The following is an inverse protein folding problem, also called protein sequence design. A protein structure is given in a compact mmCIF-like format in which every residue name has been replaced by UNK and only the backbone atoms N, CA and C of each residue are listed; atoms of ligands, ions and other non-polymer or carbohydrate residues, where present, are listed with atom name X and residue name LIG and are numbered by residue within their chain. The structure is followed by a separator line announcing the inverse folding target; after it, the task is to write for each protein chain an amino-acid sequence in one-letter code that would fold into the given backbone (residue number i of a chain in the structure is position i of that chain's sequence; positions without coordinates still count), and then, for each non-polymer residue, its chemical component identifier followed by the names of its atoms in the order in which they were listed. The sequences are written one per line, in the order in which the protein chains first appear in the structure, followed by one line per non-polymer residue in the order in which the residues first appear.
data_IF_562894217387
#
_entry.id   IF_562894217387
#
_cell.length_a   1.000
_cell.length_b   1.000
_cell.length_c   1.000
_cell.angle_alpha   90.00
_cell.angle_beta   90.00
_cell.angle_gamma   90.00
#
_symmetry.space_group_name_H-M   'P 1'
#
loop_
_entity.id
_entity.type
_entity.pdbx_description
1 polymer ?
#
# COMPACT_ATOMS: atom_id res chain seq x y z
N UNK A 1 0.33 -17.80 12.04
CA UNK A 1 0.43 -16.59 11.94
C UNK A 1 0.16 -16.84 10.02
N UNK A 2 -0.87 -15.67 9.84
CA UNK A 2 -1.23 -15.38 8.69
C UNK A 2 0.01 -14.59 7.61
N UNK A 3 0.37 -14.94 6.46
CA UNK A 3 1.29 -14.53 6.04
C UNK A 3 0.93 -14.37 4.22
N UNK A 4 0.57 -13.67 3.77
CA UNK A 4 -0.06 -13.11 2.81
C UNK A 4 1.38 -12.70 2.01
N UNK A 5 1.57 -13.16 0.39
CA UNK A 5 2.52 -12.62 -0.36
C UNK A 5 2.07 -12.91 -1.59
N UNK A 6 2.20 -11.58 -2.13
CA UNK A 6 2.24 -10.96 -3.34
C UNK A 6 3.31 -11.89 -3.94
N UNK A 7 2.74 -12.86 -5.03
CA UNK A 7 3.56 -13.35 -5.87
C UNK A 7 2.80 -13.10 -7.20
N UNK A 8 3.67 -11.86 -7.57
CA UNK A 8 3.99 -11.41 -8.97
C UNK A 8 4.20 -12.35 -10.40
N UNK A 9 3.87 -13.21 -10.36
CA UNK A 9 4.77 -14.09 -11.54
C UNK A 9 3.81 -13.80 -12.88
N UNK A 10 4.61 -12.83 -13.59
CA UNK A 10 4.89 -12.55 -15.22
C UNK A 10 4.93 -13.69 -16.05
N UNK A 11 3.79 -14.56 -16.58
CA UNK A 11 4.11 -15.52 -17.31
C UNK A 11 4.13 -14.46 -18.54
N UNK A 12 5.44 -14.46 -19.21
CA UNK A 12 5.67 -14.45 -20.51
C UNK A 12 5.25 -15.27 -21.27
N UNK A 13 3.76 -15.35 -21.25
CA UNK A 13 3.21 -15.45 -22.66
C UNK A 13 2.47 -15.35 -23.22
N UNK A 14 2.38 -15.88 -24.75
CA UNK A 14 2.40 -14.47 -25.81
C UNK A 14 0.80 -14.00 -25.99
N UNK A 15 0.33 -13.70 -25.07
CA UNK A 15 -0.74 -12.85 -24.70
C UNK A 15 -0.65 -11.60 -23.64
N UNK A 16 0.20 -11.42 -22.90
CA UNK A 16 0.21 -10.54 -21.53
C UNK A 16 0.65 -10.91 -20.48
N UNK A 17 1.15 -9.92 -19.39
CA UNK A 17 1.36 -10.10 -18.11
C UNK A 17 0.06 -10.39 -17.56
N UNK A 18 0.33 -11.51 -16.67
CA UNK A 18 -0.98 -11.53 -15.72
C UNK A 18 -0.53 -11.58 -14.34
N UNK A 19 -1.57 -10.95 -13.52
CA UNK A 19 -0.74 -10.84 -12.06
C UNK A 19 -1.79 -11.68 -11.09
N UNK A 20 -1.27 -12.03 -9.72
CA UNK A 20 -2.25 -13.02 -9.42
C UNK A 20 -1.59 -12.53 -7.86
N UNK A 21 -3.25 -12.77 -6.86
CA UNK A 21 -2.56 -13.09 -5.49
C UNK A 21 -2.83 -14.41 -5.14
N UNK A 22 -1.92 -15.04 -4.26
CA UNK A 22 -2.12 -16.31 -3.62
C UNK A 22 -1.93 -15.68 -1.87
N UNK A 23 -2.66 -16.12 -1.29
CA UNK A 23 -2.56 -16.14 0.46
C UNK A 23 -2.95 -17.38 1.07
N UNK A 24 -1.13 -17.22 1.64
CA UNK A 24 -0.91 -18.80 2.62
C UNK A 24 -1.22 -18.80 4.21
N UNK A 25 -2.01 -19.67 4.68
CA UNK A 25 -1.93 -19.80 6.24
C UNK A 25 -0.92 -20.96 6.52
N UNK A 26 -0.10 -20.79 7.21
CA UNK A 26 1.03 -22.33 7.22
C UNK A 26 1.29 -22.30 5.52
N UNK A 27 2.03 -23.67 5.13
CA UNK A 27 2.25 -23.60 3.94
C UNK A 27 1.18 -24.01 3.05
N UNK A 28 -0.33 -23.53 3.17
CA UNK A 28 -1.51 -24.05 2.58
C UNK A 28 -1.57 -22.73 2.08
N UNK A 29 -2.26 -22.84 0.57
CA UNK A 29 -2.90 -21.55 -0.31
C UNK A 29 -4.42 -21.55 0.29
N UNK A 30 -4.70 -20.71 1.26
CA UNK A 30 -6.38 -20.89 1.40
C UNK A 30 -6.67 -19.25 0.66
N UNK A 31 -5.80 -18.68 -0.26
CA UNK A 31 -7.28 -17.79 -1.19
C UNK A 31 -5.69 -17.55 -2.54
N UNK A 32 -6.66 -17.78 -4.01
CA UNK A 32 -5.37 -17.59 -4.97
C UNK A 32 -7.03 -16.93 -6.14
N UNK A 33 -6.45 -15.75 -6.70
CA UNK A 33 -6.92 -14.67 -7.75
C UNK A 33 -6.01 -14.58 -8.43
N UNK A 34 -6.87 -14.47 -9.81
CA UNK A 34 -6.47 -14.50 -11.32
C UNK A 34 -6.90 -12.21 -11.06
N UNK A 35 -5.70 -11.83 -11.37
CA UNK A 35 -6.61 -10.58 -12.07
C UNK A 35 -6.56 -9.96 -13.26
N UNK A 36 -6.23 -11.08 -14.22
CA UNK A 36 -6.34 -10.69 -15.54
C UNK A 36 -4.61 -9.81 -15.58
N UNK A 37 -5.14 -8.87 -16.91
CA UNK A 37 -4.22 -8.31 -17.58
C UNK A 37 -3.43 -7.06 -16.78
N UNK A 38 -3.85 -6.84 -15.54
CA UNK A 38 -3.89 -5.63 -14.81
C UNK A 38 -2.73 -5.88 -13.53
N UNK A 39 -1.59 -5.23 -13.68
CA UNK A 39 -0.47 -5.59 -12.34
C UNK A 39 -1.30 -5.33 -10.84
N UNK A 40 -1.11 -5.55 -10.09
CA UNK A 40 -1.06 -5.43 -8.99
C UNK A 40 0.08 -4.61 -8.23
N UNK A 41 -0.53 -3.16 -7.89
CA UNK A 41 0.05 -2.27 -7.40
C UNK A 41 0.29 -2.25 -6.16
N UNK A 42 -0.95 -2.14 -5.62
CA UNK A 42 -1.23 -2.19 -3.74
C UNK A 42 -1.36 -3.82 -3.28
N UNK A 43 -1.38 -3.71 -2.16
CA UNK A 43 -2.25 -5.04 -1.01
C UNK A 43 -2.07 -4.22 0.18
N UNK A 44 -2.94 -3.96 0.80
CA UNK A 44 -3.32 -3.73 2.20
C UNK A 44 -3.80 -5.28 3.18
N UNK A 45 -3.67 -5.45 4.06
CA UNK A 45 -4.31 -6.70 5.15
C UNK A 45 -4.83 -5.94 6.44
N UNK A 46 -5.91 -6.24 6.55
CA UNK A 46 -6.90 -6.20 7.95
C UNK A 46 -5.92 -6.90 8.80
N UNK A 47 -5.49 -6.31 9.88
CA UNK A 47 -4.58 -7.01 10.78
C UNK A 47 -5.91 -7.22 12.04
N UNK A 48 -6.80 -6.63 11.81
CA UNK A 48 -7.65 -6.11 12.91
C UNK A 48 -9.18 -7.18 12.75
N UNK A 49 -9.51 -7.82 11.54
CA UNK A 49 -10.68 -8.50 10.88
C UNK A 49 -10.31 -10.01 11.86
N UNK A 50 -11.80 -10.19 12.92
CA UNK A 50 -11.22 -11.20 13.96
C UNK A 50 -12.45 -12.51 13.07
N UNK A 51 -11.55 -13.62 13.00
CA UNK A 51 -11.93 -15.13 12.76
C UNK A 51 -12.15 -14.82 11.63
N UNK A 52 -10.82 -14.05 10.57
CA UNK A 52 -10.74 -14.22 9.17
C UNK A 52 -9.96 -13.77 8.84
N UNK A 53 -9.91 -13.58 7.48
CA UNK A 53 -8.74 -12.52 6.55
C UNK A 53 -9.44 -11.54 5.64
N UNK A 54 -8.99 -10.27 5.68
CA UNK A 54 -9.73 -9.14 4.55
C UNK A 54 -8.58 -8.44 3.94
N UNK A 55 -8.35 -8.34 2.65
CA UNK A 55 -7.17 -7.55 2.06
C UNK A 55 -7.98 -6.50 1.09
N UNK A 56 -7.54 -5.47 0.70
CA UNK A 56 -7.63 -4.83 -0.30
C UNK A 56 -6.00 -5.31 -1.25
N UNK A 57 -6.97 -5.15 -2.96
CA UNK A 57 -5.56 -5.58 -4.29
C UNK A 57 -5.89 -3.96 -4.59
N UNK A 58 -4.97 -2.80 -5.16
CA UNK A 58 -5.15 -1.53 -5.41
C UNK A 58 -4.78 -2.38 -7.15
N UNK A 59 -4.97 -1.92 -8.06
CA UNK A 59 -4.70 -2.38 -9.71
C UNK A 59 -4.30 -1.37 -10.61
N UNK A 60 -3.52 -1.59 -11.84
CA UNK A 60 -3.28 -0.23 -12.43
C UNK A 60 -4.33 0.26 -12.92
N UNK A 61 -4.75 -0.12 -13.59
CA UNK A 61 -6.15 0.46 -14.02
C UNK A 61 -7.16 0.76 -13.35
N UNK A 62 -6.73 1.14 -11.87
CA UNK A 62 -7.39 2.21 -10.69
C UNK A 62 -8.49 1.46 -9.93
N UNK A 63 -8.75 0.10 -10.36
CA UNK A 63 -9.76 -0.73 -9.44
C UNK A 63 -9.00 -1.35 -7.85
N UNK A 64 -9.91 -1.45 -6.98
CA UNK A 64 -9.62 -1.46 -5.39
C UNK A 64 -10.63 -3.04 -5.59
N UNK A 65 -9.75 -3.83 -5.29
CA UNK A 65 -10.73 -5.03 -4.94
C UNK A 65 -10.54 -5.35 -3.69
N UNK A 66 -11.86 -5.86 -3.14
CA UNK A 66 -11.76 -6.26 -1.51
C UNK A 66 -12.42 -7.47 -1.47
N UNK A 67 -11.21 -8.70 -0.45
CA UNK A 67 -11.52 -9.61 -0.19
C UNK A 67 -11.74 -9.80 0.97
N UNK A 68 -12.91 -10.47 1.60
CA UNK A 68 -12.81 -11.24 2.75
C UNK A 68 -13.34 -12.73 2.65
N UNK A 69 -12.29 -13.54 3.90
CA UNK A 69 -12.33 -14.97 3.81
C UNK A 69 -12.45 -15.15 5.58
N UNK A 70 -13.60 -15.67 5.86
CA UNK A 70 -14.22 -15.90 6.96
C UNK A 70 -13.86 -17.42 7.11
N UNK A 71 -12.87 -17.55 8.54
CA UNK A 71 -12.56 -18.56 9.37
C UNK A 71 -13.65 -19.33 10.33
N UNK A 72 -14.57 -20.16 10.04
CA UNK A 72 -15.30 -20.60 11.26
C UNK A 72 -14.96 -22.32 11.41
N UNK A 73 -14.91 -21.91 12.69
CA UNK A 73 -14.23 -23.37 13.85
C UNK A 73 -13.09 -23.74 12.93
N UNK A 74 -12.38 -23.10 12.59
CA UNK A 74 -11.15 -23.48 11.56
C UNK A 74 -11.67 -23.84 10.05
N UNK A 75 -12.49 -24.06 10.06
CA UNK A 75 -13.80 -24.12 8.27
C UNK A 75 -13.50 -23.11 8.27
N UNK A 76 -12.50 -22.77 6.57
CA UNK A 76 -12.68 -21.92 5.63
C UNK A 76 -13.58 -21.69 5.11
N UNK A 77 -14.58 -20.08 5.15
CA UNK A 77 -15.89 -19.98 4.34
C UNK A 77 -15.46 -19.67 2.64
N UNK A 78 -16.28 -19.60 2.22
CA UNK A 78 -16.23 -18.87 0.99
C UNK A 78 -15.36 -17.47 0.75
N UNK A 79 -14.84 -17.03 0.30
CA UNK A 79 -14.22 -16.29 -0.33
C UNK A 79 -15.60 -14.98 -0.63
N UNK A 80 -15.79 -13.66 -0.11
CA UNK A 80 -16.62 -12.41 -0.51
C UNK A 80 -15.94 -11.49 -1.15
N UNK A 81 -16.00 -11.32 -2.34
CA UNK A 81 -15.26 -10.34 -2.67
C UNK A 81 -16.13 -9.28 -3.57
N UNK A 82 -15.76 -7.91 -3.16
CA UNK A 82 -16.47 -7.02 -3.80
C UNK A 82 -15.29 -6.02 -4.92
N UNK A 83 -15.50 -5.14 -5.70
CA UNK A 83 -15.23 -3.97 -5.82
C UNK A 83 -15.50 -2.55 -5.68
N UNK A 84 -14.67 -1.92 -4.73
CA UNK A 84 -14.76 -1.23 -4.25
C UNK A 84 -15.06 0.14 -5.02
N UNK A 85 -13.95 0.36 -5.60
CA UNK A 85 -13.47 1.50 -6.18
C UNK A 85 -13.19 1.41 -8.34
N UNK A 86 -13.24 2.27 -8.66
CA UNK A 86 -12.82 2.21 -9.73
C UNK A 86 -12.15 3.61 -9.98
N UNK A 87 -10.76 3.82 -9.69
CA UNK A 87 -10.37 5.17 -9.96
C UNK A 87 -9.29 4.88 -12.11
N UNK A 88 -9.58 6.02 -12.20
CA UNK A 88 -8.80 6.60 -13.57
C UNK A 88 -7.87 6.23 -13.80
N UNK A 89 -6.79 6.12 -12.37
CA UNK A 89 -5.04 5.82 -12.35
C UNK A 89 -4.94 5.05 -11.80
N UNK A 90 -3.84 3.79 -11.65
CA UNK A 90 -3.19 3.26 -10.62
C UNK A 90 -3.02 3.23 -9.21
N UNK A 91 -3.37 2.29 -8.47
CA UNK A 91 -3.22 2.29 -7.01
C UNK A 91 -1.91 2.79 -6.48
N UNK A 92 -1.56 3.23 -5.94
CA UNK A 92 -0.16 3.01 -5.88
C UNK A 92 0.01 2.48 -4.18
N UNK A 93 -0.90 3.17 -3.24
CA UNK A 93 -0.99 3.18 -1.79
C UNK A 93 -1.84 2.67 -1.33
N UNK A 94 -2.34 1.66 -0.41
CA UNK A 94 -3.25 1.50 0.13
C UNK A 94 -2.99 0.77 1.81
N UNK A 95 -4.03 1.23 2.40
CA UNK A 95 -3.92 0.69 3.63
C UNK A 95 -5.07 0.40 4.70
N UNK A 96 -5.83 -0.28 5.77
CA UNK A 96 -6.29 -0.66 6.47
C UNK A 96 -6.38 0.51 7.47
N UNK A 97 -7.14 1.13 7.97
CA UNK A 97 -7.80 1.85 9.19
C UNK A 97 -9.33 2.20 9.47
N UNK A 98 -9.88 0.52 10.01
CA UNK A 98 -11.20 0.28 10.35
C UNK A 98 -12.43 0.42 9.43
N UNK A 99 -11.79 1.33 8.02
CA UNK A 99 -12.15 1.79 6.57
C UNK A 99 -10.93 1.06 6.03
N UNK A 100 -11.23 1.14 4.58
CA UNK A 100 -9.72 1.25 3.50
C UNK A 100 -9.33 2.64 3.07
N UNK A 101 -8.22 2.56 3.42
CA UNK A 101 -7.54 4.47 3.49
C UNK A 101 -6.84 4.01 2.05
N UNK A 102 -6.55 4.88 0.87
CA UNK A 102 -5.58 4.85 -0.44
C UNK A 102 -5.60 6.10 -1.02
N UNK A 103 -4.62 6.53 -1.17
CA UNK A 103 -3.84 7.66 -2.19
C UNK A 103 -3.73 7.39 -3.28
N UNK A 104 -4.14 8.28 -3.99
CA UNK A 104 -3.79 7.90 -5.36
C UNK A 104 -3.46 9.55 -5.98
N UNK A 105 -2.92 9.76 -6.95
CA UNK A 105 -1.95 11.00 -7.27
C UNK A 105 -3.05 11.41 -8.55
N UNK A 106 -4.25 11.59 -8.95
CA UNK A 106 -4.80 12.63 -9.09
C UNK A 106 -4.65 14.22 -8.68
N UNK A 107 -4.35 15.46 -8.97
CA UNK A 107 -4.52 16.69 -7.89
C UNK A 107 -5.81 16.61 -7.10
N UNK A 108 -6.72 15.49 -7.31
CA UNK A 108 -7.68 15.49 -6.81
C UNK A 108 -7.51 14.12 -5.82
N UNK A 109 -6.96 13.77 -4.82
CA UNK A 109 -6.92 13.14 -3.67
C UNK A 109 -8.21 12.74 -3.04
N UNK A 110 -8.75 11.40 -3.79
CA UNK A 110 -10.01 10.45 -3.26
C UNK A 110 -9.82 10.28 -1.79
N UNK A 111 -8.83 10.54 -0.86
CA UNK A 111 -8.80 9.84 0.28
C UNK A 111 -10.68 10.55 1.09
N UNK A 112 -11.49 9.87 0.78
CA UNK A 112 -12.90 10.38 1.27
C UNK A 112 -12.17 10.13 3.28
N UNK A 113 -13.25 11.37 3.55
CA UNK A 113 -13.35 11.40 5.03
C UNK A 113 -11.71 11.77 5.58
N UNK A 114 -10.74 11.97 5.06
CA UNK A 114 -9.15 11.90 5.91
C UNK A 114 -8.99 13.72 5.95
N UNK A 115 -8.85 14.12 4.52
CA UNK A 115 -8.38 15.58 4.13
C UNK A 115 -9.78 16.65 3.84
N UNK A 116 -11.29 15.88 4.06
CA UNK A 116 -12.34 16.83 4.50
C UNK A 116 -11.89 18.39 4.16
N UNK A 117 -11.39 18.60 5.57
CA UNK A 117 -11.42 20.26 6.07
C UNK A 117 -9.97 21.09 5.79
N UNK A 118 -9.14 20.21 5.02
CA UNK A 118 -7.98 20.56 3.85
C UNK A 118 -7.70 20.86 2.16
N UNK A 119 -7.45 21.99 2.31
CA UNK A 119 -6.93 21.96 0.86
C UNK A 119 -5.60 21.55 0.40
N UNK A 120 -5.36 19.93 0.04
CA UNK A 120 -4.25 19.34 0.21
C UNK A 120 -3.80 19.20 -1.08
N UNK A 121 -2.95 19.98 -2.16
CA UNK A 121 -2.07 19.50 -3.49
C UNK A 121 -0.98 18.44 -2.94
N UNK A 122 -0.74 17.40 -3.37
CA UNK A 122 0.22 16.69 -3.24
C UNK A 122 0.61 16.52 -4.73
N UNK A 123 1.29 16.97 -4.48
CA UNK A 123 2.68 16.96 -5.92
C UNK A 123 3.20 15.58 -6.37
N UNK A 124 3.51 14.56 -5.40
CA UNK A 124 4.52 13.41 -5.83
C UNK A 124 3.32 12.38 -5.26
N UNK A 125 4.38 11.13 -5.48
CA UNK A 125 4.11 9.80 -5.70
C UNK A 125 3.95 9.25 -4.36
N UNK A 126 2.56 9.20 -3.56
CA UNK A 126 2.82 8.61 -1.74
C UNK A 126 3.04 7.22 -2.34
N UNK A 127 4.15 6.47 -1.49
CA UNK A 127 4.36 5.08 -1.35
C UNK A 127 4.28 4.52 0.35
N UNK A 128 4.06 3.27 0.32
CA UNK A 128 4.36 2.65 1.66
C UNK A 128 3.50 3.61 2.50
N UNK A 129 1.95 3.46 2.73
CA UNK A 129 1.71 4.24 3.05
C UNK A 129 1.33 3.01 4.57
N UNK A 130 1.49 3.36 6.13
CA UNK A 130 1.15 3.00 7.30
C UNK A 130 0.27 3.63 8.26
N UNK A 131 -0.64 3.13 8.41
CA UNK A 131 -1.48 3.20 9.97
C UNK A 131 -0.51 3.40 11.33
N UNK A 132 -0.42 4.49 11.58
CA UNK A 132 0.16 4.73 13.43
C UNK A 132 -0.77 4.61 14.06
N UNK A 133 -1.77 5.16 13.90
CA UNK A 133 -3.45 5.26 14.50
C UNK A 133 -4.59 5.80 14.40
N UNK A 134 -5.42 5.71 14.93
CA UNK A 134 -6.99 6.63 14.20
C UNK A 134 -6.71 7.94 13.88
N UNK A 135 -5.48 8.62 13.79
CA UNK A 135 -5.86 10.04 13.32
C UNK A 135 -4.25 10.19 12.21
N UNK A 136 -3.49 9.14 12.53
CA UNK A 136 -2.16 9.84 11.78
C UNK A 136 -1.68 8.32 10.99
N UNK A 137 -0.89 9.02 9.75
CA UNK A 137 -0.48 7.83 8.83
C UNK A 137 0.77 8.21 8.41
N UNK A 138 1.84 7.50 8.19
CA UNK A 138 3.53 7.98 7.95
C UNK A 138 3.26 7.11 6.40
N UNK A 139 4.05 8.26 5.24
CA UNK A 139 3.77 7.59 3.75
C UNK A 139 5.29 8.14 3.55
N UNK A 140 5.80 7.53 2.27
CA UNK A 140 7.13 7.96 1.60
C UNK A 140 6.51 9.22 0.70
N UNK A 141 6.80 10.45 0.33
CA UNK A 141 6.45 11.29 -0.81
C UNK A 141 8.20 11.42 -1.31
N UNK A 142 8.17 11.98 -2.32
CA UNK A 142 9.40 12.79 -2.89
C UNK A 142 10.87 11.88 -2.12
N UNK A 143 10.88 10.71 -1.85
CA UNK A 143 11.99 10.27 -1.60
C UNK A 143 12.26 10.25 -0.05
N UNK A 144 11.36 11.08 0.50
CA UNK A 144 10.97 11.49 2.33
C UNK A 144 10.32 11.01 3.04
N UNK A 145 9.86 11.08 4.24
CA UNK A 145 9.44 10.12 4.99
C UNK A 145 8.82 11.40 5.21
N UNK A 146 6.51 11.49 5.37
CA UNK A 146 5.90 12.18 5.51
C UNK A 146 4.37 11.87 6.98
N UNK A 147 4.08 12.57 7.41
CA UNK A 147 3.33 12.27 8.44
C UNK A 147 1.80 12.92 7.77
N UNK A 148 1.00 12.01 7.55
CA UNK A 148 -0.39 12.59 7.32
C UNK A 148 -1.28 12.54 8.46
N UNK A 149 -1.85 13.32 9.47
CA UNK A 149 -3.17 13.24 9.87
C UNK A 149 -4.00 14.16 9.50
N UNK A 150 -5.03 12.96 10.23
CA UNK A 150 -6.58 13.72 9.78
C UNK A 150 -6.87 15.18 9.90
N UNK A 151 -7.00 15.70 8.28
CA UNK A 151 -7.78 17.24 8.51
C UNK A 151 -6.42 17.90 8.73
N UNK A 152 -5.09 17.87 8.36
CA UNK A 152 -4.19 18.47 8.30
C UNK A 152 -3.72 18.44 7.28
N UNK A 153 -2.42 19.34 7.36
CA UNK A 153 -1.77 19.27 5.61
C UNK A 153 -0.45 18.51 6.15
N UNK A 154 -0.15 17.35 5.55
CA UNK A 154 0.62 16.36 5.33
C UNK A 154 2.03 17.26 5.62
N UNK A 155 3.58 16.36 6.77
CA UNK A 155 4.30 17.16 6.89
C UNK A 155 5.22 16.20 6.58
N UNK A 156 6.61 16.79 6.77
CA UNK A 156 8.00 15.98 6.50
C UNK A 156 8.23 15.45 7.97
N UNK A 157 9.04 14.60 7.64
CA UNK A 157 9.27 13.97 9.66
C UNK A 157 10.51 13.37 9.67
N UNK A 158 11.30 13.07 8.34
CA UNK A 158 12.77 12.79 7.74
C UNK A 158 12.98 13.06 6.51
N UNK A 159 14.08 13.53 6.38
CA UNK A 159 14.50 13.23 4.82
C UNK A 159 16.36 13.66 4.89
N UNK A 160 17.11 12.66 3.77
CA UNK A 160 18.28 12.94 3.63
C UNK A 160 18.70 13.36 2.24
N UNK A 161 19.26 14.05 2.54
CA UNK A 161 19.66 14.52 1.04
C UNK A 161 20.42 13.51 -0.02
N UNK A 162 21.13 12.12 0.44
CA UNK A 162 21.35 11.13 -0.42
C UNK A 162 21.13 10.59 -0.57
N UNK A 163 19.83 10.35 -0.10
CA UNK A 163 19.48 8.80 0.17
C UNK A 163 17.77 8.69 -0.25
N UNK A 164 17.07 7.94 -0.87
CA UNK A 164 16.07 7.92 -1.49
C UNK A 164 15.07 6.63 -0.20
N UNK A 165 14.14 7.19 0.04
CA UNK A 165 13.84 6.06 0.66
C UNK A 165 12.64 5.08 0.33
N UNK A 166 12.68 3.79 -0.08
CA UNK A 166 11.85 3.12 -0.68
C UNK A 166 10.61 2.44 0.55
N UNK A 167 11.16 1.88 0.95
CA UNK A 167 10.17 1.57 2.37
C UNK A 167 10.86 1.42 3.72
N UNK A 168 9.89 1.31 5.09
CA UNK A 168 9.95 1.65 6.10
C UNK A 168 9.25 0.43 7.09
N UNK A 169 9.79 0.14 8.42
CA UNK A 169 9.63 -0.43 8.98
C UNK A 169 8.83 0.26 10.13
N UNK A 170 7.66 0.40 11.26
CA UNK A 170 7.51 1.26 12.71
C UNK A 170 7.13 -0.10 13.48
N UNK A 171 8.12 0.52 14.41
CA UNK A 171 7.72 -0.59 15.60
C UNK A 171 7.14 0.20 16.81
N UNK A 172 6.19 0.42 17.28
CA UNK A 172 5.08 1.47 18.47
C UNK A 172 5.67 0.78 19.36
N UNK A 173 5.89 -0.33 19.81
CA UNK A 173 6.47 -0.71 21.33
C UNK A 173 7.44 -0.06 21.57
N UNK A 174 8.74 0.15 20.69
CA UNK A 174 9.92 0.37 20.83
C UNK A 174 9.86 2.27 20.51
N UNK A 175 9.09 2.39 19.67
CA UNK A 175 8.95 3.97 19.00
C UNK A 175 9.87 3.97 17.80
N UNK A 176 10.73 2.84 17.21
CA UNK A 176 11.98 3.50 16.44
C UNK A 176 10.92 2.94 15.04
N UNK A 177 11.71 3.69 13.57
CA UNK A 177 11.15 3.64 12.55
C UNK A 177 12.86 2.88 11.74
N UNK A 178 12.60 2.16 11.21
CA UNK A 178 13.59 1.16 10.61
C UNK A 178 13.09 1.66 8.87
N UNK A 179 14.34 2.46 8.67
CA UNK A 179 14.20 3.04 7.07
C UNK A 179 15.17 1.74 5.97
N UNK A 180 14.24 1.95 4.76
CA UNK A 180 14.91 0.84 3.63
C UNK A 180 15.76 2.32 2.45
N UNK A 181 16.63 2.26 2.55
CA UNK A 181 17.07 3.61 1.25
C UNK A 181 17.98 2.86 0.19
N UNK A 182 17.94 3.79 -0.66
CA UNK A 182 19.02 3.43 -1.63
C UNK A 182 19.90 4.56 -1.54
N UNK A 183 21.27 4.62 -1.25
CA UNK A 183 22.07 5.49 -1.50
C UNK A 183 22.28 6.52 -3.18
N UNK A 184 21.57 7.66 -3.18
CA UNK A 184 21.79 8.23 -4.60
C UNK A 184 23.29 8.05 -4.12
N UNK A 185 24.29 7.58 -5.73
CA UNK A 185 25.77 7.80 -5.78
C UNK A 185 25.82 9.27 -6.14
N UNK A 186 26.53 10.10 -5.15
CA UNK A 186 26.98 11.47 -5.86
C UNK A 186 27.68 11.32 -6.51
N UNK A 187 27.62 10.96 -8.10
CA UNK A 187 28.50 11.34 -9.20
C UNK A 187 29.30 12.64 -9.11
N UNK A 188 29.84 12.78 -8.03
CA UNK A 188 31.26 14.27 -8.13
C UNK A 188 31.41 14.94 -9.37
N UNK A 189 30.65 16.16 -8.99
CA UNK A 189 31.42 17.13 -10.64
C UNK A 189 32.82 17.04 -10.13
N UNK A 190 33.60 16.94 -11.22
CA UNK A 190 34.72 17.00 -11.39
C UNK A 190 34.92 18.40 -12.28
N UNK A 191 35.39 19.61 -11.34
CA UNK A 191 35.96 20.51 -11.87
C UNK A 191 37.10 20.54 -12.02
N UNK A 192 37.36 20.77 -12.67
CA UNK A 192 39.20 20.77 -13.25
C UNK A 192 39.25 21.98 -14.23
N UNK A 193 39.85 22.86 -13.52
CA UNK A 193 40.57 24.68 -14.25
C UNK A 193 41.55 24.42 -15.27
#
# INVERSE_FOLDING_TARGET
MITGSVEDRSYECFFGSYSFLKIYVGDQICYCKDFGPYGITALAINKDFKNGFECCVGLENGVIHNTILSFFNGVRGTPCETVLFHEKKAIDSLCFLRTIIFINIDPFVSIKDWFEKVDVTLTDLVTSLKVINDRTLLGIMDGKIYVFKKNKTPYEVYSESNMEFTDYEYDPVANIIIIKALETDNISYIFGS
#
